data_IF_696240882071
#
_entry.id   IF_696240882071
#
_cell.length_a   1.000
_cell.length_b   1.000
_cell.length_c   1.000
_cell.angle_alpha   90.00
_cell.angle_beta   90.00
_cell.angle_gamma   90.00
#
_symmetry.space_group_name_H-M   'P 1'
#
loop_
_entity.id
_entity.type
_entity.pdbx_description
1 polymer ?
#
# COMPACT_ATOMS: atom_id res chain seq x y z
N UNK A 1 10.78 10.08 -7.15
CA UNK A 1 9.40 9.13 -6.20
C UNK A 1 8.46 10.13 -5.95
N UNK A 2 8.54 11.65 -5.10
CA UNK A 2 7.66 12.34 -3.79
C UNK A 2 6.69 12.76 -5.50
N UNK A 3 7.11 13.03 -6.47
CA UNK A 3 6.06 13.89 -8.06
C UNK A 3 4.99 12.16 -8.47
N UNK A 4 6.13 11.23 -8.24
CA UNK A 4 5.02 9.97 -8.36
C UNK A 4 3.29 9.95 -7.51
N UNK A 5 4.42 10.02 -6.02
CA UNK A 5 3.04 10.12 -5.01
C UNK A 5 2.41 10.96 -5.47
N UNK A 6 2.63 12.21 -5.43
CA UNK A 6 1.59 13.69 -5.82
C UNK A 6 0.88 13.36 -6.99
N UNK A 7 1.27 12.79 -8.32
CA UNK A 7 0.35 12.49 -8.83
C UNK A 7 -0.51 11.46 -9.04
N UNK A 8 -0.34 10.32 -7.67
CA UNK A 8 -1.36 9.40 -7.27
C UNK A 8 -2.35 9.76 -6.22
N UNK A 9 -2.32 11.03 -5.54
CA UNK A 9 -3.17 11.88 -4.67
C UNK A 9 -3.39 12.66 -5.43
N UNK A 10 -3.42 12.76 -6.76
CA UNK A 10 -3.78 14.41 -7.87
C UNK A 10 -5.31 13.07 -8.01
N UNK A 11 -5.42 11.64 -7.88
CA UNK A 11 -6.53 11.07 -8.72
C UNK A 11 -7.70 11.36 -7.67
N UNK A 12 -8.75 11.68 -8.18
CA UNK A 12 -10.02 11.83 -7.59
C UNK A 12 -10.63 10.68 -6.83
N UNK A 13 -10.30 11.07 -5.53
CA UNK A 13 -10.82 9.78 -4.51
C UNK A 13 -9.59 9.33 -4.00
N UNK A 14 -8.08 9.36 -4.09
CA UNK A 14 -7.11 9.07 -3.49
C UNK A 14 -6.94 10.12 -2.44
N UNK A 15 -6.74 9.04 -0.83
CA UNK A 15 -6.38 10.22 0.39
C UNK A 15 -4.78 10.41 0.73
N UNK A 16 -4.21 9.30 0.24
CA UNK A 16 -2.62 9.42 0.29
C UNK A 16 -2.03 8.17 -0.75
N UNK A 17 -1.00 8.09 -0.42
CA UNK A 17 -0.01 6.67 -1.00
C UNK A 17 1.42 6.88 -0.37
N UNK A 18 1.98 5.68 -0.52
CA UNK A 18 3.10 5.31 0.16
C UNK A 18 3.66 4.06 -0.43
N UNK A 19 5.12 4.20 -0.24
CA UNK A 19 6.16 3.06 -0.79
C UNK A 19 6.91 2.18 0.37
N UNK A 20 6.86 1.51 0.34
CA UNK A 20 7.33 1.05 1.64
C UNK A 20 8.82 -0.60 1.17
N UNK A 21 9.20 -0.74 1.77
CA UNK A 21 10.44 -1.79 1.77
C UNK A 21 9.65 -2.86 2.39
N UNK A 22 9.94 -4.72 1.69
CA UNK A 22 9.12 -5.60 2.15
C UNK A 22 9.58 -5.55 4.01
N UNK A 23 10.15 -5.07 4.39
CA UNK A 23 10.47 -5.29 5.72
C UNK A 23 9.77 -4.29 6.74
N UNK A 24 9.24 -3.22 5.88
CA UNK A 24 8.02 -2.71 6.61
C UNK A 24 8.97 -1.34 6.95
N UNK A 25 10.01 -0.37 6.35
CA UNK A 25 10.88 0.96 6.03
C UNK A 25 9.86 1.44 5.34
N UNK A 26 9.54 3.19 5.70
CA UNK A 26 9.05 4.10 4.32
C UNK A 26 10.08 4.45 3.41
N UNK A 27 9.77 4.35 2.43
CA UNK A 27 10.81 4.74 1.31
C UNK A 27 10.40 5.74 0.85
N UNK A 28 8.90 6.34 0.55
CA UNK A 28 8.63 7.65 0.31
C UNK A 28 6.90 7.21 0.55
N UNK A 29 6.28 8.73 1.29
CA UNK A 29 5.46 8.94 1.39
C UNK A 29 4.41 10.26 1.47
N UNK A 30 2.95 10.21 0.82
CA UNK A 30 2.56 11.23 0.49
C UNK A 30 1.01 11.25 1.28
N UNK A 31 1.01 11.21 2.58
CA UNK A 31 -0.26 10.77 3.71
C UNK A 31 -1.35 11.90 4.16
N UNK A 32 -2.65 11.39 4.39
CA UNK A 32 -3.11 12.86 5.09
C UNK A 32 -3.15 13.05 6.06
N UNK A 33 -3.13 14.54 6.79
CA UNK A 33 -2.95 14.40 8.07
C UNK A 33 -3.53 13.64 8.71
N UNK A 34 -2.78 13.30 10.10
CA UNK A 34 -3.42 11.93 11.08
C UNK A 34 -3.24 10.66 10.94
N UNK A 35 -2.36 10.15 9.86
CA UNK A 35 -1.94 9.30 9.02
C UNK A 35 -0.11 9.05 9.68
N UNK A 36 0.02 7.96 10.26
CA UNK A 36 2.08 8.32 10.69
C UNK A 36 2.49 6.87 9.60
N UNK A 37 3.29 7.67 9.21
CA UNK A 37 4.19 7.03 7.67
C UNK A 37 4.66 5.27 8.10
N UNK A 38 5.58 5.31 9.63
CA UNK A 38 5.97 3.95 10.08
C UNK A 38 4.94 3.23 10.14
N UNK A 39 3.84 3.30 10.50
CA UNK A 39 2.72 2.38 11.58
C UNK A 39 1.95 1.97 9.86
N UNK A 40 1.97 2.87 8.87
CA UNK A 40 1.22 2.92 7.76
C UNK A 40 2.49 1.77 6.88
N UNK A 41 3.84 2.09 7.31
CA UNK A 41 4.17 1.39 6.62
C UNK A 41 4.46 0.02 6.80
N UNK A 42 4.34 -0.40 8.07
CA UNK A 42 4.80 -1.46 8.77
C UNK A 42 3.31 -2.80 8.44
N UNK A 43 2.14 -1.25 8.81
CA UNK A 43 0.60 -1.94 8.26
C UNK A 43 1.00 -2.44 6.43
N UNK A 44 1.45 -1.70 5.59
CA UNK A 44 1.37 -2.38 4.33
C UNK A 44 2.27 -3.32 4.11
N UNK A 45 3.79 -3.76 4.76
CA UNK A 45 4.09 -4.83 4.51
C UNK A 45 3.81 -6.18 4.99
N UNK A 46 3.21 -6.07 6.12
CA UNK A 46 2.67 -7.20 6.87
C UNK A 46 1.50 -7.60 5.60
N UNK A 47 0.70 -6.96 5.52
CA UNK A 47 -0.04 -6.90 4.61
C UNK A 47 0.10 -7.22 3.31
N UNK A 48 1.09 -7.32 2.40
CA UNK A 48 1.94 -7.11 1.02
C UNK A 48 1.89 -8.82 1.08
N UNK A 49 2.87 -9.02 2.55
CA UNK A 49 3.74 -10.17 2.56
C UNK A 49 2.26 -11.16 2.61
N UNK A 50 1.30 -10.88 3.57
CA UNK A 50 -0.15 -12.00 3.43
C UNK A 50 -0.52 -12.03 2.13
N UNK A 51 -0.34 -11.26 0.76
CA UNK A 51 -0.71 -11.47 -0.23
C UNK A 51 0.30 -11.94 -1.19
N UNK A 52 1.82 -11.74 -0.62
CA UNK A 52 2.27 -12.73 -1.66
C UNK A 52 2.41 -14.02 -1.10
N UNK A 53 2.06 -13.94 0.10
CA UNK A 53 1.97 -16.12 0.64
C UNK A 53 1.01 -16.55 -0.02
N UNK A 54 -0.30 -15.74 0.46
CA UNK A 54 -1.24 -16.81 -0.46
C UNK A 54 -0.98 -16.20 -2.18
N UNK A 55 -0.56 -15.99 -2.53
CA UNK A 55 -0.57 -15.58 -4.22
C UNK A 55 0.21 -17.07 -4.48
N UNK A 56 1.48 -17.56 -3.69
CA UNK A 56 2.09 -18.13 -3.35
C UNK A 56 1.91 -19.84 -3.60
N UNK A 57 0.76 -19.84 -2.86
CA UNK A 57 -0.24 -20.90 -2.32
C UNK A 57 -0.87 -21.08 -3.60
N UNK A 58 -1.43 -20.24 -4.05
CA UNK A 58 -2.71 -20.71 -5.34
C UNK A 58 -2.22 -21.29 -6.41
N UNK A 59 -1.04 -21.21 -6.65
CA UNK A 59 -0.15 -20.80 -7.96
C UNK A 59 -0.54 -19.81 -8.93
N UNK A 60 -1.04 -18.51 -8.15
CA UNK A 60 -1.32 -16.81 -8.59
C UNK A 60 -0.01 -16.24 -8.60
N UNK A 61 0.69 -16.78 -9.19
CA UNK A 61 2.23 -15.84 -9.92
C UNK A 61 2.18 -14.54 -10.53
N UNK A 62 1.01 -14.02 -10.45
CA UNK A 62 1.02 -12.88 -11.34
C UNK A 62 0.07 -12.17 -10.66
N UNK A 63 -0.92 -12.27 -9.18
CA UNK A 63 -1.56 -11.60 -8.34
C UNK A 63 -0.47 -10.02 -8.07
N UNK A 64 -0.66 -9.19 -9.30
CA UNK A 64 -0.15 -7.86 -9.16
C UNK A 64 -0.89 -6.67 -8.01
N UNK A 65 -2.19 -7.22 -7.66
CA UNK A 65 -2.79 -6.11 -6.52
C UNK A 65 -3.74 -6.84 -5.86
N UNK A 66 -3.62 -6.73 -4.59
CA UNK A 66 -4.59 -6.75 -3.22
C UNK A 66 -5.47 -5.48 -3.16
N UNK A 67 -6.48 -5.71 -2.41
CA UNK A 67 -7.67 -4.57 -2.47
C UNK A 67 -8.63 -4.88 -0.99
N UNK A 68 -8.05 -4.14 -0.27
CA UNK A 68 -9.36 -3.89 0.84
C UNK A 68 -10.09 -2.94 1.24
N UNK A 69 -11.52 -3.37 1.42
CA UNK A 69 -12.59 -2.48 1.44
C UNK A 69 -12.90 -2.16 2.82
N UNK A 70 -13.16 -1.05 3.39
CA UNK A 70 -13.94 -0.67 4.71
C UNK A 70 -14.97 0.34 4.12
N UNK A 71 -16.11 0.50 5.03
CA UNK A 71 -17.16 1.30 4.91
C UNK A 71 -16.77 3.14 4.36
N UNK A 72 -15.03 2.93 5.30
CA UNK A 72 -14.88 4.50 4.95
C UNK A 72 -13.90 4.59 4.51
N UNK A 73 -12.74 3.89 3.65
CA UNK A 73 -11.71 3.76 2.71
C UNK A 73 -11.86 2.56 2.05
N UNK A 74 -10.90 2.77 0.99
CA UNK A 74 -9.80 1.29 0.18
C UNK A 74 -8.67 1.50 0.35
N UNK A 75 -8.15 0.56 0.37
CA UNK A 75 -6.38 0.30 0.38
C UNK A 75 -6.33 -0.63 -0.83
N UNK A 76 -5.28 -0.06 -1.53
CA UNK A 76 -4.60 -0.83 -2.55
C UNK A 76 -3.22 -1.43 -2.24
N UNK A 77 -2.53 -2.86 -2.34
CA UNK A 77 -1.52 -2.81 -2.22
C UNK A 77 -0.88 -3.57 -3.43
N UNK A 78 0.35 -3.15 -4.13
CA UNK A 78 0.78 -4.40 -4.93
C UNK A 78 1.98 -4.24 -4.37
N UNK A 79 2.27 -5.97 -4.39
CA UNK A 79 3.67 -6.29 -3.68
C UNK A 79 4.31 -6.99 -4.84
#
# INVERSE_FOLDING_TARGET
MREVLQRINSINGMKGSLVVTPDGLPIASDLPPGLDAETAAGLGACMGKMIADWAGEMDMSNMALGMMETKEARLFISA
#
